data_IF_237418304943
#
_entry.id   IF_237418304943
#
_cell.length_a   1.000
_cell.length_b   1.000
_cell.length_c   1.000
_cell.angle_alpha   90.00
_cell.angle_beta   90.00
_cell.angle_gamma   90.00
#
_symmetry.space_group_name_H-M   'P 1'
#
loop_
_entity.id
_entity.type
_entity.pdbx_description
1 polymer ?
#
# COMPACT_ATOMS: atom_id res chain seq x y z
N UNK A 1 1.28 8.20 -5.75
CA UNK A 1 1.68 7.72 -4.53
C UNK A 1 2.52 6.40 -3.90
N UNK A 2 3.49 6.64 -3.09
CA UNK A 2 4.02 6.06 -2.96
C UNK A 2 3.65 5.31 -1.24
N UNK A 3 3.43 3.96 -1.46
CA UNK A 3 3.53 3.12 0.09
C UNK A 3 4.32 2.26 0.49
N UNK A 4 5.24 2.33 1.88
CA UNK A 4 6.31 1.84 2.10
C UNK A 4 5.65 1.03 3.64
N UNK A 5 6.11 -0.37 3.64
CA UNK A 5 5.15 -0.77 4.61
C UNK A 5 6.75 -0.99 5.45
N UNK A 6 6.63 -0.43 6.95
CA UNK A 6 7.34 -0.17 7.74
C UNK A 6 7.30 -1.37 8.60
N UNK A 7 6.42 -1.87 8.91
CA UNK A 7 6.05 -2.93 10.05
C UNK A 7 4.73 -3.95 9.76
N UNK A 8 4.95 -5.01 9.33
CA UNK A 8 3.76 -6.27 9.41
C UNK A 8 3.57 -6.56 8.18
N UNK A 9 2.58 -7.16 7.12
CA UNK A 9 1.93 -7.30 6.12
C UNK A 9 0.79 -6.99 5.79
N UNK A 10 0.32 -6.15 4.57
CA UNK A 10 -1.04 -5.69 4.03
C UNK A 10 -0.69 -6.34 2.55
N UNK A 11 -2.34 -6.77 2.61
CA UNK A 11 -2.78 -6.82 0.79
C UNK A 11 -3.37 -5.40 0.62
N UNK A 12 -2.72 -5.20 -0.45
CA UNK A 12 -2.95 -3.67 -1.49
C UNK A 12 -3.86 -4.05 -2.45
N UNK A 13 -5.07 -3.54 -2.53
CA UNK A 13 -6.01 -4.20 -3.46
C UNK A 13 -6.51 -3.22 -4.04
N UNK A 14 -6.63 -3.20 -5.75
CA UNK A 14 -7.24 -1.95 -6.71
C UNK A 14 -8.16 -3.04 -7.56
N UNK A 15 -8.94 -2.06 -8.53
CA UNK A 15 -9.24 -2.58 -9.53
C UNK A 15 -8.56 -3.29 -10.68
N UNK A 16 -7.29 -3.27 -10.53
CA UNK A 16 -6.26 -4.05 -11.82
C UNK A 16 -5.63 -5.49 -10.80
N UNK A 17 -6.18 -5.23 -9.66
CA UNK A 17 -5.94 -6.49 -8.76
C UNK A 17 -5.06 -6.16 -7.82
N UNK A 18 -4.61 -7.82 -6.98
CA UNK A 18 -3.82 -7.01 -5.80
C UNK A 18 -2.71 -7.67 -5.23
N UNK A 19 -2.01 -6.56 -4.29
CA UNK A 19 -0.35 -7.35 -4.38
C UNK A 19 -0.23 -7.19 -3.12
N UNK A 20 0.68 -7.72 -2.30
CA UNK A 20 1.12 -8.16 -1.09
C UNK A 20 1.97 -7.65 -0.78
N UNK A 21 2.70 -6.90 0.28
CA UNK A 21 3.98 -6.25 0.39
C UNK A 21 4.24 -6.13 2.21
N UNK A 22 5.30 -6.79 2.36
CA UNK A 22 5.97 -6.78 3.81
C UNK A 22 6.97 -6.10 4.21
N UNK A 23 7.33 -5.66 5.44
CA UNK A 23 8.35 -4.66 6.06
C UNK A 23 9.09 -4.72 5.18
N UNK A 24 9.61 -3.59 4.75
CA UNK A 24 10.96 -3.06 4.00
C UNK A 24 10.66 -2.86 2.67
N UNK A 25 9.32 -3.73 1.95
CA UNK A 25 8.94 -3.73 0.65
C UNK A 25 8.20 -2.01 0.26
N UNK A 26 7.97 -1.92 -0.76
CA UNK A 26 7.56 -0.37 -1.31
C UNK A 26 6.36 -0.80 -3.01
N UNK A 27 5.04 -0.40 -2.92
CA UNK A 27 4.51 -0.31 -3.81
C UNK A 27 4.19 1.06 -4.35
N UNK A 28 4.58 1.38 -5.37
CA UNK A 28 3.62 2.30 -6.55
C UNK A 28 2.58 2.28 -6.89
N UNK A 29 1.65 3.38 -6.57
CA UNK A 29 0.40 3.59 -6.72
C UNK A 29 0.23 4.54 -8.22
N UNK A 30 -0.26 4.12 -9.27
CA UNK A 30 -0.23 5.09 -10.07
C UNK A 30 -1.83 6.27 -10.05
N UNK A 31 -1.33 6.97 -10.67
CA UNK A 31 -2.66 7.77 -10.84
C UNK A 31 -3.78 7.97 -11.53
N UNK A 32 -3.86 7.05 -12.33
CA UNK A 32 -4.78 6.12 -13.20
C UNK A 32 -5.81 5.16 -12.05
N UNK A 33 -5.16 4.95 -10.87
CA UNK A 33 -6.02 4.20 -9.40
C UNK A 33 -7.08 4.65 -9.02
N UNK A 34 -8.41 5.29 -9.26
CA UNK A 34 -9.41 5.55 -8.24
C UNK A 34 -9.33 5.04 -7.02
N UNK A 35 -9.33 4.11 -6.29
CA UNK A 35 -9.38 3.35 -5.51
C UNK A 35 -8.31 2.51 -5.12
N UNK A 36 -7.98 2.46 -3.77
CA UNK A 36 -7.27 1.80 -2.78
C UNK A 36 -7.35 0.72 -1.85
N UNK A 37 -8.09 -0.10 -1.27
CA UNK A 37 -8.07 -0.69 -0.10
C UNK A 37 -6.88 -1.68 0.16
N UNK A 38 -6.28 -1.45 1.49
CA UNK A 38 -5.62 -1.90 2.57
C UNK A 38 -5.76 -2.56 3.73
N UNK A 39 -5.68 -3.85 3.15
CA UNK A 39 -6.31 -5.05 3.76
C UNK A 39 -5.19 -5.64 5.15
N UNK A 40 -5.20 -5.69 6.02
CA UNK A 40 -3.95 -5.57 7.01
C UNK A 40 -4.16 -7.52 7.41
N UNK A 41 -2.98 -8.06 7.15
CA UNK A 41 -2.84 -9.01 7.05
C UNK A 41 -2.05 -9.72 8.75
N UNK A 42 -1.59 -8.69 9.28
CA UNK A 42 -1.06 -8.84 10.29
C UNK A 42 -1.69 -8.67 11.60
N UNK A 43 -1.40 -8.68 13.11
CA UNK A 43 -2.09 -7.70 13.99
C UNK A 43 -1.57 -6.08 14.01
N UNK A 44 -0.53 -5.95 13.67
CA UNK A 44 -0.06 -4.65 13.49
C UNK A 44 0.35 -4.60 11.95
N UNK A 45 0.27 -3.34 11.58
CA UNK A 45 0.65 -2.73 10.27
C UNK A 45 1.63 -1.70 10.34
N UNK A 46 2.17 -0.65 9.94
CA UNK A 46 2.79 0.54 9.54
C UNK A 46 2.81 0.57 8.04
N UNK A 47 2.29 2.12 7.90
CA UNK A 47 2.88 2.02 6.77
C UNK A 47 2.93 3.80 6.13
N UNK A 48 3.69 3.70 5.53
CA UNK A 48 4.19 5.04 5.20
C UNK A 48 3.78 5.82 3.94
N UNK A 49 3.03 7.01 3.78
CA UNK A 49 2.24 7.32 2.35
C UNK A 49 2.99 8.25 2.21
N UNK A 50 3.53 9.01 0.76
CA UNK A 50 4.01 10.00 0.16
C UNK A 50 3.42 9.65 -0.87
N UNK A 51 3.21 11.25 -1.12
CA UNK A 51 2.24 11.93 -2.42
C UNK A 51 3.14 13.49 -2.29
N UNK A 52 2.34 13.62 -3.16
CA UNK A 52 2.75 15.11 -3.85
C UNK A 52 1.65 16.09 -4.14
N UNK A 53 1.72 16.77 -3.33
CA UNK A 53 -0.16 17.94 -2.93
C UNK A 53 0.37 18.75 -4.48
N UNK A 54 -0.35 19.39 -5.32
CA UNK A 54 -0.22 20.24 -6.16
C UNK A 54 -1.09 21.83 -6.08
#
# INVERSE_FOLDING_TARGET
MIFICLDGTVEIKTESGSETITKGETILIPASIESVTLIPQSSTVKLLEVTIDN
#
